data_IF_035363311798
#
_entry.id   IF_035363311798
#
_cell.length_a   1.000
_cell.length_b   1.000
_cell.length_c   1.000
_cell.angle_alpha   90.00
_cell.angle_beta   90.00
_cell.angle_gamma   90.00
#
_symmetry.space_group_name_H-M   'P 1'
#
loop_
_entity.id
_entity.type
_entity.pdbx_description
1 polymer ?
#
# COMPACT_ATOMS: atom_id res chain seq x y z
N UNK A 1 9.09 -8.49 71.17
CA UNK A 1 8.26 -8.06 70.19
C UNK A 1 8.04 -6.89 69.24
N UNK A 2 9.35 -7.06 67.92
CA UNK A 2 9.31 -6.34 67.10
C UNK A 2 10.29 -6.37 66.15
N UNK A 3 10.66 -7.26 65.18
CA UNK A 3 11.01 -7.67 64.01
C UNK A 3 9.98 -8.67 63.30
N UNK A 4 9.15 -8.28 62.96
CA UNK A 4 8.43 -8.71 61.48
C UNK A 4 7.90 -7.93 60.46
N UNK A 5 8.16 -6.47 60.14
CA UNK A 5 7.65 -5.80 59.38
C UNK A 5 8.17 -4.81 58.18
N UNK A 6 9.57 -5.47 58.16
CA UNK A 6 10.28 -4.94 57.07
C UNK A 6 10.38 -5.63 55.75
N UNK A 7 9.68 -6.98 55.96
CA UNK A 7 10.32 -7.62 54.51
C UNK A 7 9.18 -8.15 53.64
N UNK A 8 7.51 -6.74 53.36
CA UNK A 8 6.71 -7.04 52.45
C UNK A 8 6.62 -5.97 51.72
N UNK A 9 7.51 -4.89 51.92
CA UNK A 9 8.08 -3.41 51.23
C UNK A 9 8.67 -3.76 49.56
N UNK A 10 9.75 -4.56 50.15
CA UNK A 10 10.72 -4.78 48.84
C UNK A 10 10.04 -5.51 47.92
N UNK A 11 9.24 -6.13 47.76
CA UNK A 11 8.20 -7.36 46.49
C UNK A 11 7.48 -6.54 45.94
N UNK A 12 6.75 -5.55 46.14
CA UNK A 12 6.35 -4.49 45.58
C UNK A 12 6.83 -3.57 44.01
N UNK A 13 8.60 -3.27 44.27
CA UNK A 13 9.05 -1.98 43.61
C UNK A 13 9.77 -2.98 42.02
N UNK A 14 9.43 -4.35 42.12
CA UNK A 14 10.37 -4.76 41.08
C UNK A 14 9.12 -5.30 39.77
N UNK A 15 7.83 -4.82 39.97
CA UNK A 15 7.10 -5.48 39.15
C UNK A 15 6.77 -4.01 38.27
N UNK A 16 7.01 -2.99 38.59
CA UNK A 16 7.21 -1.62 37.81
C UNK A 16 7.78 -1.40 37.02
N UNK A 17 9.29 -1.67 36.86
CA UNK A 17 10.27 -1.43 35.80
C UNK A 17 10.60 -1.94 34.77
N UNK A 18 9.52 -2.86 34.44
CA UNK A 18 8.95 -3.55 33.17
C UNK A 18 8.26 -2.78 31.94
N UNK A 19 7.96 -1.20 32.21
CA UNK A 19 7.27 -0.66 31.73
C UNK A 19 8.46 0.48 30.92
N UNK A 20 9.20 0.83 30.58
CA UNK A 20 10.14 1.75 30.43
C UNK A 20 11.04 1.29 29.15
N UNK A 21 11.05 0.15 28.37
CA UNK A 21 11.34 0.02 27.48
C UNK A 21 10.87 0.93 26.24
N UNK A 22 11.56 1.80 25.40
CA UNK A 22 11.00 2.86 24.83
C UNK A 22 10.19 1.90 23.90
N UNK A 23 9.42 2.37 22.67
CA UNK A 23 8.47 2.31 21.98
C UNK A 23 9.22 1.87 21.02
N UNK A 24 9.22 1.03 19.72
CA UNK A 24 9.89 0.47 18.91
C UNK A 24 9.91 1.31 17.55
N UNK A 25 11.06 1.90 17.47
CA UNK A 25 11.11 2.96 15.96
C UNK A 25 10.99 2.16 14.64
N UNK A 26 9.92 2.57 13.62
CA UNK A 26 9.96 2.01 12.59
C UNK A 26 10.04 2.87 11.83
N UNK A 27 10.37 2.74 10.49
CA UNK A 27 10.27 3.49 9.64
C UNK A 27 9.32 2.78 8.16
N UNK A 28 9.14 3.79 7.61
CA UNK A 28 8.13 3.68 6.34
C UNK A 28 8.16 4.27 5.34
N UNK A 29 8.40 3.67 4.29
CA UNK A 29 7.99 4.21 2.64
C UNK A 29 6.92 4.07 1.74
N UNK A 30 5.90 4.17 2.42
CA UNK A 30 4.51 3.67 2.12
C UNK A 30 3.43 4.29 3.00
N UNK A 31 2.73 5.19 2.61
CA UNK A 31 1.67 4.89 3.14
C UNK A 31 0.89 4.01 3.68
N UNK A 32 0.29 2.99 3.04
CA UNK A 32 -0.06 1.52 3.32
C UNK A 32 0.44 0.92 4.27
N UNK A 33 1.69 0.51 4.30
CA UNK A 33 2.92 -0.07 5.27
C UNK A 33 2.84 0.94 6.75
N UNK A 34 2.87 2.19 6.54
CA UNK A 34 2.57 3.07 7.79
C UNK A 34 1.20 2.81 8.62
N UNK A 35 0.30 2.86 7.77
CA UNK A 35 -1.36 2.37 8.27
C UNK A 35 -0.98 0.82 9.10
N UNK A 36 0.10 0.20 8.35
CA UNK A 36 -0.45 -1.46 9.14
C UNK A 36 0.81 -1.27 9.87
N UNK A 37 1.72 -0.80 10.01
CA UNK A 37 2.58 -0.54 11.20
C UNK A 37 1.77 -0.25 12.86
N UNK A 38 1.11 0.88 12.15
CA UNK A 38 0.30 1.74 13.03
C UNK A 38 -0.69 0.70 13.86
N UNK A 39 -1.44 -0.08 12.84
CA UNK A 39 -2.40 -0.89 13.26
C UNK A 39 -2.24 -1.91 14.21
N UNK A 40 -1.26 -2.79 13.84
CA UNK A 40 -0.64 -3.69 13.91
C UNK A 40 0.11 -3.61 15.40
N UNK A 41 1.42 -2.26 15.54
CA UNK A 41 2.02 -1.77 16.63
C UNK A 41 1.32 -1.50 17.82
N UNK A 42 0.21 -0.32 17.67
CA UNK A 42 -0.68 0.27 18.36
C UNK A 42 0.49 1.40 19.08
N UNK A 43 0.37 1.78 20.62
CA UNK A 43 1.25 2.07 21.44
C UNK A 43 2.41 1.89 21.68
N UNK A 44 2.73 0.86 21.14
CA UNK A 44 4.40 0.02 21.36
C UNK A 44 4.79 0.14 20.38
N UNK A 45 5.04 1.41 19.38
CA UNK A 45 5.76 1.71 17.96
C UNK A 45 5.37 3.28 18.16
N UNK A 46 6.45 3.71 17.26
CA UNK A 46 6.39 5.11 16.83
C UNK A 46 6.77 4.88 15.26
N UNK A 47 5.60 4.92 14.59
CA UNK A 47 6.31 5.21 13.39
C UNK A 47 6.67 6.99 12.30
N UNK A 48 7.63 6.52 11.57
CA UNK A 48 7.97 7.92 11.10
C UNK A 48 7.30 7.16 9.31
N UNK A 49 6.43 7.33 8.45
CA UNK A 49 6.32 7.69 7.24
C UNK A 49 6.59 8.71 6.48
N UNK A 50 7.41 8.02 5.64
CA UNK A 50 8.52 9.36 5.13
C UNK A 50 7.98 10.03 3.54
N UNK A 51 6.82 9.00 3.11
CA UNK A 51 5.86 9.22 2.10
C UNK A 51 4.63 9.47 2.68
N UNK A 52 3.68 10.61 2.44
CA UNK A 52 2.55 11.32 2.44
C UNK A 52 1.71 11.09 1.42
N UNK A 53 0.31 11.25 1.94
CA UNK A 53 -0.82 11.09 0.99
C UNK A 53 -0.18 12.20 -0.68
N UNK A 54 -0.48 11.82 -1.57
CA UNK A 54 -0.74 11.94 -2.99
C UNK A 54 1.00 12.62 -3.21
N UNK A 55 1.80 11.68 -2.85
CA UNK A 55 3.22 11.66 -2.91
C UNK A 55 3.51 10.76 -3.78
N UNK A 56 4.38 10.62 -4.94
CA UNK A 56 4.02 9.01 -5.77
C UNK A 56 5.22 8.50 -5.22
N UNK A 57 4.88 7.17 -4.82
CA UNK A 57 6.33 6.59 -4.07
C UNK A 57 7.25 5.93 -4.99
N UNK A 58 6.87 5.65 -6.14
CA UNK A 58 7.70 5.83 -7.26
C UNK A 58 8.89 6.46 -7.53
N UNK A 59 8.36 7.85 -7.55
CA UNK A 59 9.61 9.44 -7.80
C UNK A 59 10.21 9.57 -6.33
N UNK A 60 10.02 8.90 -5.30
CA UNK A 60 10.31 9.02 -3.97
C UNK A 60 12.10 9.66 -3.64
N UNK A 61 12.36 10.69 -3.31
CA UNK A 61 13.36 10.81 -2.93
C UNK A 61 13.79 11.05 -1.60
N UNK A 62 14.66 9.95 -0.88
CA UNK A 62 14.75 10.07 0.60
C UNK A 62 15.66 11.36 0.84
N UNK A 63 15.12 12.46 1.68
CA UNK A 63 15.64 13.50 2.16
C UNK A 63 17.11 13.43 3.83
N UNK A 64 17.81 14.34 3.98
CA UNK A 64 18.52 13.81 5.16
C UNK A 64 17.72 13.66 6.27
N UNK A 65 16.66 14.65 6.01
CA UNK A 65 16.14 13.87 7.61
C UNK A 65 15.52 12.87 7.79
N UNK A 66 15.65 11.98 6.26
CA UNK A 66 14.57 10.70 6.30
C UNK A 66 15.88 9.57 6.89
N UNK A 67 16.90 9.72 6.15
CA UNK A 67 18.28 9.04 6.27
C UNK A 67 18.44 9.20 8.00
N UNK A 68 18.15 10.53 8.51
CA UNK A 68 18.49 10.44 9.97
C UNK A 68 17.28 9.60 10.36
N UNK A 69 16.25 9.27 10.27
CA UNK A 69 14.95 8.47 11.01
C UNK A 69 15.21 7.40 10.72
N UNK A 70 15.62 6.91 9.60
CA UNK A 70 15.70 5.31 9.22
C UNK A 70 17.62 4.92 10.16
N UNK A 71 18.57 5.74 10.29
CA UNK A 71 19.52 5.34 11.23
C UNK A 71 18.79 4.64 12.72
N UNK A 72 18.09 5.51 12.85
CA UNK A 72 17.31 5.38 14.32
C UNK A 72 16.72 4.12 14.56
N UNK A 73 16.37 4.27 13.33
CA UNK A 73 14.70 2.79 13.51
C UNK A 73 15.07 1.46 13.32
N UNK A 74 14.30 0.75 14.07
CA UNK A 74 15.17 -0.95 14.68
C UNK A 74 14.11 -1.71 13.47
N UNK A 75 13.07 -1.10 12.74
CA UNK A 75 12.24 -1.49 11.51
C UNK A 75 12.30 -0.85 10.66
N UNK A 76 12.57 -1.31 9.67
CA UNK A 76 12.29 -0.36 7.80
C UNK A 76 11.87 -1.24 7.55
N UNK A 77 10.47 -0.50 7.31
CA UNK A 77 9.32 -0.91 6.47
C UNK A 77 9.04 -0.84 4.92
N UNK A 78 9.65 -1.66 3.46
CA UNK A 78 9.44 -1.37 2.08
C UNK A 78 8.49 -2.07 1.18
N UNK A 79 8.05 -1.86 0.48
CA UNK A 79 6.67 -2.16 -0.12
C UNK A 79 7.34 -3.39 -1.42
N UNK A 80 8.23 -3.28 -1.79
CA UNK A 80 9.49 -4.50 -2.64
C UNK A 80 9.10 -3.80 -3.51
N UNK A 81 9.27 -5.07 -5.01
CA UNK A 81 9.23 -5.52 -6.03
C UNK A 81 9.80 -4.45 -6.69
N UNK A 82 10.90 -3.85 -6.34
CA UNK A 82 11.25 -2.58 -7.24
C UNK A 82 11.26 -1.62 -6.87
N UNK A 83 9.20 -1.03 -5.94
CA UNK A 83 8.77 0.07 -5.76
C UNK A 83 10.34 0.93 -5.13
N UNK A 84 10.83 0.48 -3.99
CA UNK A 84 12.07 1.83 -3.60
C UNK A 84 13.32 1.27 -4.38
N UNK A 85 13.75 2.09 -5.65
CA UNK A 85 15.14 1.95 -6.23
C UNK A 85 16.06 2.52 -5.56
N UNK A 86 16.02 3.13 -4.62
CA UNK A 86 16.82 4.06 -3.84
C UNK A 86 17.38 3.04 -2.48
N UNK A 87 16.52 1.57 -2.03
CA UNK A 87 16.91 1.20 -1.00
C UNK A 87 18.38 0.69 -0.71
N UNK A 88 19.32 0.58 -1.62
CA UNK A 88 20.68 0.21 -1.98
C UNK A 88 21.25 1.24 -1.15
N UNK A 89 21.51 2.29 -2.06
CA UNK A 89 21.94 3.60 -1.20
C UNK A 89 21.58 4.42 -0.04
N UNK A 90 19.94 3.65 0.32
CA UNK A 90 19.49 4.20 1.88
C UNK A 90 20.39 3.52 3.03
N UNK A 91 20.39 2.03 2.08
CA UNK A 91 21.32 1.33 3.35
C UNK A 91 22.61 1.59 3.98
N UNK A 92 22.80 1.96 2.57
CA UNK A 92 24.51 2.53 2.76
C UNK A 92 24.94 3.33 3.53
N UNK A 93 24.13 4.68 2.78
CA UNK A 93 24.51 6.19 3.74
C UNK A 93 23.83 6.32 4.75
N UNK A 94 22.95 5.47 5.48
CA UNK A 94 22.53 5.72 7.00
C UNK A 94 23.24 4.44 8.20
N UNK A 95 24.13 3.53 7.56
CA UNK A 95 24.65 2.44 8.01
C UNK A 95 23.48 2.31 9.07
N UNK A 96 22.16 1.65 8.64
CA UNK A 96 21.38 1.10 9.57
C UNK A 96 21.71 0.02 10.12
N UNK A 97 21.29 -0.21 11.53
CA UNK A 97 21.32 -1.72 12.07
C UNK A 97 19.82 -2.00 12.44
N UNK A 98 19.15 -1.22 11.70
CA UNK A 98 17.61 -1.61 11.50
C UNK A 98 17.31 -3.02 10.66
N UNK A 99 15.86 -3.84 11.21
CA UNK A 99 15.73 -4.57 10.09
C UNK A 99 15.20 -4.26 9.04
N UNK A 100 15.61 -4.04 7.63
CA UNK A 100 15.24 -4.12 6.43
C UNK A 100 13.83 -5.02 6.15
N UNK A 101 12.90 -4.83 5.65
CA UNK A 101 11.49 -6.18 5.91
C UNK A 101 10.99 -5.56 4.27
N UNK A 102 11.58 -6.18 3.27
CA UNK A 102 10.21 -6.04 1.98
C UNK A 102 9.43 -6.82 1.68
N UNK A 103 8.40 -6.18 2.19
CA UNK A 103 7.15 -6.61 2.84
C UNK A 103 6.52 -7.36 1.21
N UNK A 104 6.39 -7.14 0.25
CA UNK A 104 5.84 -7.72 -0.71
C UNK A 104 6.92 -8.92 -1.13
N UNK A 105 8.13 -9.35 -0.57
CA UNK A 105 8.94 -10.05 -1.48
C UNK A 105 8.59 -11.62 -1.47
N UNK A 106 7.51 -11.97 -0.93
CA UNK A 106 7.07 -13.37 0.14
C UNK A 106 5.49 -13.63 -0.75
N UNK A 107 5.23 -12.60 -1.57
CA UNK A 107 4.29 -12.54 -2.17
C UNK A 107 3.97 -13.30 -3.61
N UNK A 108 2.98 -14.14 -4.35
CA UNK A 108 3.27 -13.88 -6.19
C UNK A 108 2.84 -12.93 -6.67
N UNK A 109 3.79 -12.59 -7.38
CA UNK A 109 4.05 -11.46 -8.28
C UNK A 109 3.73 -11.52 -9.38
N UNK A 110 3.01 -10.81 -9.93
CA UNK A 110 2.03 -10.38 -11.44
C UNK A 110 3.43 -9.77 -12.29
N UNK A 111 3.99 -10.13 -13.42
CA UNK A 111 4.94 -9.76 -14.16
C UNK A 111 4.30 -9.20 -15.37
N UNK A 112 4.81 -8.13 -15.89
CA UNK A 112 4.89 -7.17 -16.86
C UNK A 112 5.50 -7.11 -17.44
N UNK A 113 5.77 -6.42 -18.79
CA UNK A 113 6.44 -5.69 -19.90
C UNK A 113 7.25 -4.46 -18.86
N UNK A 114 8.40 -4.23 -19.05
CA UNK A 114 9.15 -3.04 -18.72
C UNK A 114 8.76 -1.99 -20.22
N UNK A 115 8.11 -0.65 -19.87
CA UNK A 115 7.81 0.00 -20.37
C UNK A 115 9.27 0.56 -21.49
N UNK A 116 9.97 0.94 -20.85
CA UNK A 116 11.00 0.90 -21.65
C UNK A 116 12.08 -0.04 -22.28
N UNK A 117 11.44 -1.63 -22.17
CA UNK A 117 12.02 -2.25 -23.09
C UNK A 117 11.02 -3.32 -22.74
N UNK A 118 10.21 -3.85 -23.92
CA UNK A 118 9.07 -4.86 -23.93
C UNK A 118 9.47 -6.37 -24.29
N UNK A 119 11.10 -6.33 -23.91
CA UNK A 119 11.52 -7.60 -23.68
C UNK A 119 11.84 -8.07 -22.52
N UNK A 120 11.95 -7.15 -21.28
CA UNK A 120 12.66 -7.33 -20.17
C UNK A 120 10.97 -7.46 -19.41
N UNK A 121 11.06 -8.28 -18.51
CA UNK A 121 9.83 -8.75 -17.94
C UNK A 121 10.15 -7.76 -15.96
N UNK A 122 8.95 -7.04 -15.95
CA UNK A 122 9.48 -6.77 -14.30
C UNK A 122 8.06 -7.72 -13.68
N UNK A 123 8.53 -7.21 -12.16
CA UNK A 123 7.00 -7.56 -11.32
C UNK A 123 6.44 -6.31 -10.81
N UNK A 124 5.02 -6.45 -10.35
CA UNK A 124 3.77 -5.26 -10.45
C UNK A 124 4.29 -5.06 -9.09
N UNK A 125 4.60 -3.90 -8.08
CA UNK A 125 4.64 -3.72 -7.02
C UNK A 125 3.09 -3.40 -6.60
N UNK A 126 2.10 -3.22 -6.76
CA UNK A 126 1.27 -2.77 -6.90
C UNK A 126 0.22 -3.90 -5.84
N UNK A 127 1.02 -4.83 -5.01
CA UNK A 127 0.44 -5.79 -4.18
C UNK A 127 -0.92 -5.63 -3.22
N UNK A 128 -0.68 -4.15 -2.98
CA UNK A 128 -2.01 -4.17 -1.92
C UNK A 128 -3.42 -3.78 -2.69
N UNK A 129 -3.37 -3.83 -3.90
CA UNK A 129 -4.58 -3.95 -4.68
C UNK A 129 -5.54 -5.06 -4.36
N UNK A 130 -4.77 -5.76 -3.80
CA UNK A 130 -4.98 -7.39 -3.81
C UNK A 130 -5.70 -7.19 -1.68
N UNK A 131 -6.75 -7.33 -1.35
CA UNK A 131 -7.16 -7.64 -0.11
C UNK A 131 -6.73 -8.47 0.67
N UNK A 132 -6.24 -10.05 -0.36
CA UNK A 132 -5.57 -10.86 0.24
C UNK A 132 -4.17 -11.03 0.43
N UNK A 133 -3.32 -9.86 -0.41
CA UNK A 133 -1.98 -9.76 -0.16
C UNK A 133 -1.66 -8.64 1.40
N UNK A 134 -3.03 -8.14 1.19
CA UNK A 134 -3.14 -6.78 2.60
C UNK A 134 -2.80 -7.62 3.55
N UNK A 135 -3.66 -8.85 3.73
CA UNK A 135 -4.02 -9.73 4.77
C UNK A 135 -1.95 -10.57 5.27
N UNK A 136 -1.50 -10.70 3.88
CA UNK A 136 -0.46 -11.48 4.21
C UNK A 136 0.68 -10.56 4.64
N UNK A 137 0.69 -8.83 4.44
CA UNK A 137 1.38 -7.67 4.48
C UNK A 137 1.41 -7.22 6.22
N UNK A 138 0.11 -7.39 6.71
CA UNK A 138 -0.54 -7.65 8.17
C UNK A 138 0.37 -8.37 8.87
N UNK A 139 0.51 -10.13 8.33
CA UNK A 139 1.55 -10.75 9.19
C UNK A 139 2.85 -10.74 9.18
N UNK A 140 3.09 -10.57 8.09
CA UNK A 140 4.74 -9.49 7.91
C UNK A 140 5.01 -9.17 8.43
N UNK A 141 4.90 -7.52 8.28
CA UNK A 141 4.68 -6.38 9.68
C UNK A 141 4.65 -6.86 11.27
N UNK A 142 3.47 -7.75 11.50
CA UNK A 142 3.52 -8.14 12.92
C UNK A 142 4.88 -9.21 13.19
N UNK A 143 5.09 -9.91 12.58
CA UNK A 143 6.49 -11.11 12.46
C UNK A 143 7.67 -10.18 12.79
N UNK A 144 7.88 -9.28 12.04
CA UNK A 144 9.21 -8.04 12.33
C UNK A 144 8.96 -7.38 13.18
N UNK A 145 7.66 -7.26 13.92
CA UNK A 145 8.17 -6.52 14.78
C UNK A 145 7.93 -7.19 16.22
N UNK A 146 7.21 -8.42 16.16
CA UNK A 146 7.77 -9.34 17.48
C UNK A 146 9.19 -9.65 17.80
N UNK A 147 9.93 -9.73 15.97
CA UNK A 147 11.04 -10.12 16.41
C UNK A 147 12.36 -8.73 17.04
N UNK A 148 11.61 -7.59 17.22
CA UNK A 148 12.46 -6.49 17.30
C UNK A 148 11.86 -6.43 18.88
N UNK A 149 10.52 -6.77 19.54
CA UNK A 149 10.12 -6.62 20.49
C UNK A 149 9.46 -8.11 20.90
N UNK A 150 10.09 -8.56 21.07
CA UNK A 150 9.05 -10.36 21.56
C UNK A 150 8.53 -9.91 22.99
N UNK A 151 8.57 -8.79 23.99
CA UNK A 151 8.03 -8.54 25.32
C UNK A 151 6.32 -8.71 24.68
N UNK A 152 6.17 -7.79 23.45
CA UNK A 152 4.93 -7.18 22.96
C UNK A 152 4.24 -8.06 22.11
N UNK A 153 4.73 -9.75 22.15
CA UNK A 153 4.20 -10.24 21.17
C UNK A 153 2.79 -10.45 21.23
N UNK A 154 2.61 -10.57 22.24
CA UNK A 154 0.78 -10.97 22.53
C UNK A 154 -0.36 -9.23 22.10
N UNK A 155 0.46 -8.22 22.26
CA UNK A 155 0.14 -6.85 21.69
C UNK A 155 0.12 -6.90 19.98
N UNK A 156 1.03 -7.55 19.63
CA UNK A 156 1.17 -7.69 17.87
C UNK A 156 0.38 -8.77 17.39
N UNK A 157 0.34 -9.87 17.89
CA UNK A 157 -0.80 -10.28 18.04
C UNK A 157 -2.37 -10.38 17.66
N UNK A 158 -2.81 -10.13 19.02
CA UNK A 158 -3.96 -9.49 19.30
C UNK A 158 -4.67 -8.39 18.42
N UNK A 159 -3.42 -7.02 18.02
CA UNK A 159 -4.47 -5.89 17.20
C UNK A 159 -3.95 -6.68 15.76
N UNK A 160 -3.19 -7.50 14.96
CA UNK A 160 -3.22 -8.33 13.60
C UNK A 160 -4.16 -8.89 13.49
N UNK A 161 -4.48 -9.76 14.33
CA UNK A 161 -6.17 -10.36 14.20
C UNK A 161 -7.16 -9.73 14.44
N UNK A 162 -6.90 -8.27 15.16
CA UNK A 162 -8.33 -7.33 14.78
C UNK A 162 -8.62 -6.84 13.33
N UNK A 163 -7.36 -6.76 12.92
CA UNK A 163 -6.77 -5.47 11.86
C UNK A 163 -7.21 -6.83 10.31
N UNK A 164 -6.99 -8.49 10.66
CA UNK A 164 -7.24 -8.85 9.88
C UNK A 164 -8.73 -9.21 9.47
N UNK A 165 -9.23 -8.72 10.97
CA UNK A 165 -11.28 -9.44 11.01
C UNK A 165 -11.78 -7.98 10.24
N UNK A 166 -10.55 -6.92 10.24
CA UNK A 166 -11.41 -5.73 9.45
C UNK A 166 -11.08 -6.28 7.75
N UNK A 167 -9.90 -6.09 7.56
CA UNK A 167 -10.08 -6.62 5.94
C UNK A 167 -10.56 -7.72 5.73
N UNK A 168 -11.09 -8.75 6.59
CA UNK A 168 -12.19 -10.06 5.93
C UNK A 168 -13.27 -9.57 5.79
N UNK A 169 -13.94 -8.57 6.57
CA UNK A 169 -15.69 -7.93 6.46
C UNK A 169 -15.18 -6.83 5.35
N UNK A 170 -14.30 -5.77 4.84
CA UNK A 170 -13.93 -5.10 3.86
C UNK A 170 -14.23 -5.83 2.89
N UNK A 171 -13.38 -7.35 2.72
CA UNK A 171 -13.69 -8.17 1.27
C UNK A 171 -14.84 -8.76 1.11
N UNK A 172 -15.61 -9.18 1.86
CA UNK A 172 -16.97 -9.40 2.20
C UNK A 172 -17.71 -8.15 1.63
N UNK A 173 -17.47 -7.14 2.00
CA UNK A 173 -18.55 -5.60 1.53
C UNK A 173 -18.10 -5.69 -0.06
N UNK A 174 -16.84 -5.55 -0.42
CA UNK A 174 -15.76 -5.30 -1.86
C UNK A 174 -16.62 -6.35 -3.04
N UNK A 175 -16.72 -7.65 -2.28
CA UNK A 175 -17.48 -8.57 -3.63
C UNK A 175 -18.61 -8.46 -3.76
N UNK A 176 -19.70 -8.00 -2.59
CA UNK A 176 -20.93 -7.55 -2.68
C UNK A 176 -21.32 -6.34 -3.59
N UNK A 177 -20.67 -5.10 -3.60
CA UNK A 177 -20.49 -3.91 -4.36
C UNK A 177 -20.20 -4.18 -5.79
N UNK A 178 -19.19 -5.10 -6.06
CA UNK A 178 -18.75 -5.65 -7.46
C UNK A 178 -19.88 -6.64 -7.94
N UNK A 179 -20.40 -7.40 -6.96
CA UNK A 179 -21.55 -8.11 -7.61
C UNK A 179 -22.52 -7.37 -8.41
N UNK A 180 -22.42 -6.01 -8.18
CA UNK A 180 -23.73 -5.01 -9.24
C UNK A 180 -23.40 -5.25 -10.47
N UNK A 181 -21.94 -5.17 -10.64
CA UNK A 181 -21.38 -5.07 -12.12
C UNK A 181 -21.33 -6.91 -12.70
N UNK A 182 -22.31 -6.70 -13.97
CA UNK A 182 -21.77 -8.05 -14.71
C UNK A 182 -20.23 -7.71 -15.13
N UNK A 183 -20.11 -9.34 -15.19
CA UNK A 183 -18.56 -9.66 -15.26
C UNK A 183 -18.17 -8.90 -16.80
N UNK A 184 -18.80 -9.15 -18.57
CA UNK A 184 -18.57 -8.54 -19.43
C UNK A 184 -18.50 -7.08 -19.26
N UNK A 185 -19.22 -6.38 -18.15
CA UNK A 185 -18.80 -4.71 -17.77
C UNK A 185 -17.45 -4.64 -16.75
N UNK A 186 -16.50 -5.57 -15.57
CA UNK A 186 -15.34 -5.00 -15.70
C UNK A 186 -13.96 -4.77 -16.48
N UNK A 187 -14.15 -3.54 -16.79
CA UNK A 187 -13.28 -3.39 -17.80
C UNK A 187 -12.67 -1.57 -17.61
N UNK A 188 -11.63 -1.71 -16.74
CA UNK A 188 -10.72 -0.87 -16.31
C UNK A 188 -10.26 -0.10 -17.09
N UNK A 189 -10.32 1.26 -17.71
CA UNK A 189 -9.15 2.55 -18.17
C UNK A 189 -8.83 3.05 -16.87
N UNK A 190 -6.98 2.89 -16.36
CA UNK A 190 -7.04 3.41 -15.24
C UNK A 190 -5.54 4.34 -16.40
N UNK A 191 -5.27 4.91 -15.82
CA UNK A 191 -4.08 6.44 -16.05
C UNK A 191 -2.52 5.45 -15.88
N UNK A 192 -2.10 4.88 -14.95
CA UNK A 192 -1.18 3.88 -14.86
C UNK A 192 -1.57 2.30 -14.44
N UNK A 193 -0.56 1.16 -14.83
CA UNK A 193 -0.86 -0.02 -14.23
C UNK A 193 -0.70 -0.12 -12.93
N UNK A 194 -1.24 0.16 -12.24
CA UNK A 194 -1.45 -0.21 -10.96
C UNK A 194 -2.27 -1.36 -10.47
N UNK A 195 -3.50 -1.68 -11.25
CA UNK A 195 -4.68 -2.40 -10.65
C UNK A 195 -4.80 -3.63 -11.05
N UNK A 196 -3.60 -4.60 -11.57
CA UNK A 196 -3.68 -5.52 -12.11
C UNK A 196 -3.64 -6.64 -10.70
N UNK A 197 -3.14 -6.72 -9.48
CA UNK A 197 -3.62 -7.27 -8.41
C UNK A 197 -5.34 -7.50 -8.25
N UNK A 198 -5.66 -6.32 -8.34
CA UNK A 198 -7.29 -5.98 -8.15
C UNK A 198 -7.95 -6.98 -8.95
N UNK A 199 -7.75 -6.56 -10.31
CA UNK A 199 -7.90 -7.30 -11.66
C UNK A 199 -8.45 -8.92 -11.37
N UNK A 200 -6.75 -9.34 -11.30
CA UNK A 200 -7.06 -10.71 -10.52
C UNK A 200 -7.89 -11.19 -9.88
N UNK A 201 -8.11 -10.74 -8.54
CA UNK A 201 -8.34 -10.56 -7.52
C UNK A 201 -10.25 -10.96 -8.04
N UNK A 202 -10.52 -9.97 -8.87
CA UNK A 202 -12.04 -9.51 -9.09
C UNK A 202 -12.69 -9.57 -10.59
N UNK A 203 -11.90 -10.24 -10.98
CA UNK A 203 -12.32 -10.50 -12.46
C UNK A 203 -12.44 -9.41 -13.44
N UNK A 204 -11.77 -8.53 -13.45
CA UNK A 204 -11.42 -7.11 -14.20
C UNK A 204 -10.33 -7.38 -15.05
N UNK A 205 -10.93 -6.58 -16.30
CA UNK A 205 -9.71 -6.05 -17.55
C UNK A 205 -9.09 -5.18 -17.49
N UNK A 206 -7.68 -4.77 -17.25
CA UNK A 206 -7.11 -3.79 -17.35
C UNK A 206 -6.66 -3.15 -18.38
N UNK A 207 -7.07 -1.81 -18.97
CA UNK A 207 -6.47 -0.98 -20.02
C UNK A 207 -5.54 -0.27 -19.49
N UNK A 208 -4.40 0.12 -19.05
CA UNK A 208 -3.80 1.41 -18.71
C UNK A 208 -3.30 2.09 -19.57
N UNK A 209 -3.01 3.13 -19.87
CA UNK A 209 -2.41 4.50 -20.73
C UNK A 209 -1.06 4.72 -20.06
N UNK A 210 -0.32 4.67 -19.38
CA UNK A 210 0.64 4.49 -18.65
C UNK A 210 1.46 3.46 -18.36
N UNK A 211 2.68 3.02 -17.71
CA UNK A 211 3.43 2.60 -17.87
C UNK A 211 3.02 1.41 -16.06
N UNK A 212 4.54 1.42 -15.58
CA UNK A 212 4.02 0.94 -14.03
C UNK A 212 4.21 2.15 -13.10
N UNK A 213 4.38 3.97 -13.77
CA UNK A 213 4.32 4.77 -12.75
C UNK A 213 3.71 5.95 -13.88
N UNK A 214 3.03 7.20 -12.94
CA UNK A 214 2.50 7.89 -13.34
C UNK A 214 3.76 8.87 -14.50
N UNK A 215 4.68 8.65 -14.44
CA UNK A 215 5.60 9.63 -14.44
C UNK A 215 5.84 8.83 -16.14
N UNK A 216 5.54 7.87 -16.29
CA UNK A 216 5.35 7.09 -17.67
C UNK A 216 4.91 8.14 -19.09
N UNK A 217 5.72 8.62 -19.85
CA UNK A 217 4.42 9.02 -21.36
C UNK A 217 4.54 8.42 -21.51
N UNK A 218 2.91 8.11 -22.04
CA UNK A 218 2.46 7.33 -23.43
C UNK A 218 2.97 7.38 -24.85
N UNK A 219 3.01 6.76 -25.58
CA UNK A 219 3.35 6.95 -26.99
C UNK A 219 2.23 7.42 -27.94
N UNK A 220 2.25 8.28 -28.88
CA UNK A 220 0.85 8.48 -29.57
C UNK A 220 0.79 6.76 -30.15
N UNK A 221 1.27 6.31 -30.09
CA UNK A 221 0.56 4.57 -30.55
C UNK A 221 0.18 3.87 -29.46
N UNK A 222 0.37 4.03 -28.72
CA UNK A 222 -0.27 3.34 -27.35
C UNK A 222 -1.84 4.27 -27.17
N UNK A 223 -1.46 5.52 -27.32
CA UNK A 223 -2.90 6.21 -26.91
C UNK A 223 -4.21 5.78 -27.84
N UNK A 224 -3.48 5.71 -29.32
CA UNK A 224 -4.32 5.52 -30.17
C UNK A 224 -4.79 3.54 -30.34
N UNK A 225 -3.68 2.80 -29.67
CA UNK A 225 -4.58 1.15 -29.28
C UNK A 225 -5.34 1.41 -28.53
N UNK A 226 -5.15 2.24 -27.33
CA UNK A 226 -5.98 2.18 -26.36
C UNK A 226 -7.36 2.48 -26.76
N UNK A 227 -7.53 3.83 -27.57
CA UNK A 227 -8.98 4.70 -27.90
C UNK A 227 -9.51 3.24 -28.92
N UNK A 228 -8.50 3.01 -30.01
CA UNK A 228 -9.36 1.63 -30.68
C UNK A 228 -9.84 0.54 -29.57
N UNK A 229 -9.07 -0.05 -28.51
CA UNK A 229 -9.47 -0.91 -27.13
C UNK A 229 -10.64 -0.55 -26.80
N UNK A 230 -10.84 0.66 -25.98
CA UNK A 230 -12.17 1.27 -25.59
C UNK A 230 -13.22 0.97 -26.32
N UNK A 231 -13.41 1.76 -27.78
CA UNK A 231 -14.34 1.56 -28.51
C UNK A 231 -14.48 0.32 -29.01
N UNK A 232 -13.70 -0.56 -29.29
CA UNK A 232 -14.30 -2.03 -29.23
C UNK A 232 -14.50 -2.91 -28.69
N UNK A 233 -14.00 -2.53 -27.24
CA UNK A 233 -14.46 -3.39 -25.54
C UNK A 233 -15.71 -2.20 -25.14
N UNK A 234 -16.30 -1.34 -25.52
CA UNK A 234 -17.28 -0.75 -25.18
C UNK A 234 -17.35 -0.39 -23.64
N UNK A 235 -16.04 -0.09 -23.50
CA UNK A 235 -15.92 0.83 -22.16
C UNK A 235 -16.44 2.15 -22.04
N UNK A 236 -17.35 2.00 -20.87
CA UNK A 236 -18.18 3.32 -20.30
C UNK A 236 -17.16 4.61 -19.73
N UNK A 237 -16.39 3.98 -18.79
CA UNK A 237 -15.38 4.99 -17.67
C UNK A 237 -13.76 4.99 -18.27
N UNK A 238 -13.22 6.12 -18.27
CA UNK A 238 -11.95 6.31 -17.56
C UNK A 238 -12.08 6.68 -16.56
N UNK A 239 -10.80 6.17 -15.27
CA UNK A 239 -10.67 6.65 -14.29
C UNK A 239 -9.25 7.42 -14.22
N UNK A 240 -9.25 8.82 -13.72
CA UNK A 240 -7.78 9.55 -13.24
C UNK A 240 -7.51 9.06 -11.97
N UNK A 241 -6.00 9.27 -11.85
CA UNK A 241 -5.45 9.10 -10.54
C UNK A 241 -4.93 10.43 -10.43
N UNK A 242 -5.26 10.45 -8.66
CA UNK A 242 -4.46 12.02 -8.23
C UNK A 242 -3.77 12.77 -8.91
N UNK A 243 -2.50 12.31 -9.38
CA UNK A 243 -1.04 12.37 -9.21
C UNK A 243 -0.68 12.83 -10.87
N UNK A 244 -1.91 12.91 -11.77
CA UNK A 244 -1.34 12.69 -13.40
C UNK A 244 -1.54 14.14 -14.27
N UNK A 245 -1.31 13.58 -15.77
CA UNK A 245 -1.30 14.85 -16.56
C UNK A 245 -2.67 14.82 -16.87
N UNK A 246 -3.41 15.99 -16.84
CA UNK A 246 -5.21 15.38 -17.31
C UNK A 246 -5.12 15.80 -19.09
N UNK A 247 -4.20 16.08 -19.40
CA UNK A 247 -4.02 16.19 -21.28
C UNK A 247 -4.12 14.47 -21.54
N UNK A 248 -3.40 13.86 -21.29
CA UNK A 248 -3.87 12.39 -21.95
C UNK A 248 -5.19 12.17 -21.71
N UNK A 249 -5.63 12.42 -21.01
CA UNK A 249 -6.94 12.12 -20.41
C UNK A 249 -8.21 12.22 -20.88
N UNK A 250 -8.03 13.52 -21.32
CA UNK A 250 -9.05 14.66 -22.06
C UNK A 250 -9.01 14.19 -23.46
N UNK A 251 -7.93 14.03 -23.91
CA UNK A 251 -7.59 13.21 -25.62
C UNK A 251 -8.23 12.06 -25.55
N UNK A 252 -8.05 11.43 -24.69
CA UNK A 252 -8.53 9.93 -24.71
C UNK A 252 -10.25 10.00 -24.78
N UNK A 253 -10.73 10.75 -23.34
CA UNK A 253 -12.18 10.45 -23.07
C UNK A 253 -12.66 11.48 -24.51
N UNK A 254 -12.13 12.51 -25.05
CA UNK A 254 -12.78 12.77 -25.97
C UNK A 254 -13.29 11.83 -27.51
N UNK A 255 -11.74 11.33 -28.01
CA UNK A 255 -11.94 10.65 -28.83
C UNK A 255 -12.48 9.04 -29.07
N UNK A 256 -12.44 8.70 -27.51
CA UNK A 256 -12.94 7.12 -27.16
C UNK A 256 -14.88 7.34 -27.33
N UNK A 257 -15.62 8.71 -26.50
CA UNK A 257 -16.56 9.25 -26.56
C UNK A 257 -16.57 8.30 -24.82
N UNK A 258 -15.62 7.79 -23.93
CA UNK A 258 -15.94 7.35 -22.97
C UNK A 258 -15.92 8.26 -21.63
N UNK A 259 -16.88 8.15 -21.00
CA UNK A 259 -16.78 9.04 -19.44
C UNK A 259 -15.51 9.06 -18.92
N UNK A 260 -15.28 10.55 -18.15
CA UNK A 260 -14.68 10.48 -16.40
C UNK A 260 -15.14 9.93 -15.65
N UNK A 261 -14.86 8.19 -14.86
CA UNK A 261 -15.71 7.61 -14.32
C UNK A 261 -15.25 8.49 -12.41
N UNK A 262 -14.47 9.36 -12.51
CA UNK A 262 -13.83 9.76 -11.20
C UNK A 262 -12.40 9.44 -11.04
N UNK A 263 -12.03 9.65 -9.75
CA UNK A 263 -11.01 9.61 -8.91
C UNK A 263 -10.73 8.11 -8.59
N UNK A 264 -9.64 7.70 -8.55
CA UNK A 264 -9.00 6.42 -7.76
C UNK A 264 -7.66 6.94 -7.08
N UNK A 265 -7.31 6.05 -5.89
CA UNK A 265 -6.22 5.95 -5.72
C UNK A 265 -5.67 4.92 -5.45
N UNK A 266 -4.10 5.10 -6.23
CA UNK A 266 -3.46 3.60 -6.92
C UNK A 266 -2.30 3.66 -6.46
N UNK A 267 -1.45 4.67 -5.86
CA UNK A 267 -0.04 4.90 -5.31
C UNK A 267 0.04 4.53 -3.80
N UNK A 268 -1.25 4.60 -3.25
CA UNK A 268 -1.47 4.68 -1.49
C UNK A 268 -2.30 5.42 -0.98
N UNK A 269 -2.75 6.21 0.34
CA UNK A 269 -3.66 6.21 1.27
C UNK A 269 -4.01 7.93 0.26
N UNK A 270 -5.32 8.21 0.48
CA UNK A 270 -5.67 9.67 0.38
C UNK A 270 -5.51 10.40 1.59
N UNK A 271 -6.47 11.55 1.26
CA UNK A 271 -6.73 12.18 2.65
C UNK A 271 -8.26 11.83 2.88
N UNK A 272 -8.52 12.79 3.89
CA UNK A 272 -9.83 12.54 4.95
C UNK A 272 -10.57 11.28 5.16
N UNK A 273 -11.91 10.64 4.30
CA UNK A 273 -12.18 9.02 4.13
C UNK A 273 -11.34 8.47 3.88
N UNK A 274 -10.62 8.26 3.25
CA UNK A 274 -9.71 7.56 2.18
C UNK A 274 -7.90 7.74 2.61
N UNK A 275 -7.90 7.87 4.14
CA UNK A 275 -6.54 8.29 5.05
C UNK A 275 -6.43 6.58 5.81
N UNK A 276 -7.19 6.03 5.46
CA UNK A 276 -7.19 4.57 5.55
C UNK A 276 -7.08 3.25 4.73
N UNK A 277 -6.67 2.44 5.05
CA UNK A 277 -7.05 1.31 3.69
C UNK A 277 -8.29 1.12 3.28
N UNK A 278 -9.51 0.84 4.53
CA UNK A 278 -10.37 0.72 4.27
C UNK A 278 -11.25 1.72 3.57
N UNK A 279 -11.02 2.90 3.76
CA UNK A 279 -11.46 3.95 3.17
C UNK A 279 -11.52 4.44 1.76
N UNK A 280 -9.79 3.96 1.44
CA UNK A 280 -9.25 3.72 0.25
C UNK A 280 -9.93 2.96 -0.76
N UNK A 281 -9.67 1.72 -0.07
CA UNK A 281 -10.95 0.32 -0.76
C UNK A 281 -11.70 0.75 -0.71
N UNK A 282 -12.76 1.29 -0.37
CA UNK A 282 -13.99 2.02 -0.71
C UNK A 282 -14.56 2.87 -1.16
N UNK A 283 -13.82 3.82 -1.16
CA UNK A 283 -13.69 4.95 -2.10
C UNK A 283 -13.62 4.12 -3.72
N UNK A 284 -12.34 3.77 -3.59
CA UNK A 284 -11.87 2.78 -5.33
C UNK A 284 -13.55 1.81 -5.83
N UNK A 285 -14.14 1.47 -4.99
CA UNK A 285 -14.76 0.44 -5.10
C UNK A 285 -16.18 1.08 -5.59
N UNK A 286 -16.39 2.26 -4.72
CA UNK A 286 -17.81 2.51 -5.23
C UNK A 286 -17.70 3.55 -6.44
N UNK A 287 -16.60 3.74 -6.64
CA UNK A 287 -16.44 4.77 -8.14
C UNK A 287 -16.14 4.07 -9.12
N UNK A 288 -15.52 2.80 -8.86
CA UNK A 288 -15.65 2.09 -9.96
C UNK A 288 -17.37 1.57 -10.45
N UNK A 289 -17.78 1.24 -9.39
CA UNK A 289 -18.90 0.16 -9.57
C UNK A 289 -20.11 1.68 -10.56
N UNK A 290 -20.08 3.24 -9.33
CA UNK A 290 -20.80 3.85 -9.83
C UNK A 290 -20.99 4.62 -11.17
N UNK A 291 -19.57 4.29 -11.81
CA UNK A 291 -19.34 4.80 -13.33
C UNK A 291 -19.42 3.72 -14.08
N UNK A 292 -19.72 2.51 -13.96
CA UNK A 292 -19.50 1.35 -15.25
C UNK A 292 -20.94 0.79 -14.48
N UNK A 293 -21.77 1.24 -14.09
CA UNK A 293 -23.68 1.07 -13.51
C UNK A 293 -23.92 1.93 -14.84
#
# INVERSE_FOLDING_TARGET
MKAHALSLLTLLALTLTSFAEGRLRVSSFSTILTEIAQQVGGERVVVTGHVKPGVDPHEYEPKPADLKAVGEAQVILLSAKHMEGYVGKLKESTGTKGAVVEVGDGFASLKMKAEDDPNKIVEDPHWWHSITNMGKAVKVVRDALIAKSPGDAAVFNDNAAKYLAKLGALQKWGKTELAKLPRDQRKLVTSHDAFQYFAKENGFTIYAIEGLSSADQPSSKKVGDIIAAIKAQGVKAIFAEKIENPKVLKEITRESGAKLGGELYADGLGEGEAASYEGMYKHNIETIVKALQ
#
